data_IF_381297487234
#
_entry.id   IF_381297487234
#
_cell.length_a   1.000
_cell.length_b   1.000
_cell.length_c   1.000
_cell.angle_alpha   90.00
_cell.angle_beta   90.00
_cell.angle_gamma   90.00
#
_symmetry.space_group_name_H-M   'P 1'
#
loop_
_entity.id
_entity.type
_entity.pdbx_description
1 polymer ?
#
# COMPACT_ATOMS: atom_id res chain seq x y z
N UNK A 1 -23.35 28.66 -24.98
CA UNK A 1 -23.47 29.51 -26.02
C UNK A 1 -22.37 28.67 -27.03
N UNK A 2 -21.20 28.60 -26.79
CA UNK A 2 -20.09 28.04 -28.12
C UNK A 2 -20.33 26.54 -28.18
N UNK A 3 -20.12 25.61 -26.84
CA UNK A 3 -20.96 24.05 -26.75
C UNK A 3 -22.17 24.01 -27.22
N UNK A 4 -23.04 24.87 -27.37
CA UNK A 4 -24.71 24.79 -27.72
C UNK A 4 -24.57 24.42 -29.01
N UNK A 5 -23.57 25.42 -29.70
CA UNK A 5 -23.65 25.41 -31.05
C UNK A 5 -22.81 24.32 -31.73
N UNK A 6 -22.34 23.28 -30.93
CA UNK A 6 -21.22 21.63 -31.14
C UNK A 6 -20.25 22.24 -31.52
N UNK A 7 -19.28 23.26 -30.82
CA UNK A 7 -18.32 23.71 -31.27
C UNK A 7 -17.52 22.70 -30.07
N UNK A 8 -16.58 21.92 -30.17
CA UNK A 8 -15.70 21.31 -29.03
C UNK A 8 -14.56 21.00 -29.85
N UNK A 9 -13.44 20.96 -28.73
CA UNK A 9 -12.03 21.07 -28.62
C UNK A 9 -11.78 19.79 -29.07
N UNK A 10 -11.15 19.37 -30.34
CA UNK A 10 -10.76 18.05 -30.23
C UNK A 10 -9.25 17.69 -29.63
N UNK A 11 -9.67 16.20 -28.62
CA UNK A 11 -8.22 15.79 -27.78
C UNK A 11 -7.50 15.62 -28.66
N UNK A 12 -6.17 16.21 -28.50
CA UNK A 12 -5.10 16.42 -28.96
C UNK A 12 -4.36 14.57 -28.58
N UNK A 13 -3.53 13.87 -30.11
CA UNK A 13 -3.03 12.79 -29.69
C UNK A 13 -1.70 13.09 -29.06
N UNK A 14 -1.58 12.11 -28.02
CA UNK A 14 -0.47 12.02 -26.74
C UNK A 14 0.84 12.04 -27.44
N UNK A 15 1.57 12.70 -27.11
CA UNK A 15 3.39 12.61 -27.80
C UNK A 15 4.01 11.37 -28.10
N UNK A 16 3.76 10.39 -27.64
CA UNK A 16 4.13 8.95 -28.28
C UNK A 16 3.12 8.43 -29.12
N UNK A 17 2.28 8.98 -29.44
CA UNK A 17 1.27 8.08 -30.71
C UNK A 17 1.93 8.34 -32.02
N UNK A 18 1.83 7.26 -32.76
CA UNK A 18 2.89 6.83 -33.85
C UNK A 18 1.36 6.53 -34.92
N UNK A 19 0.08 7.27 -35.15
CA UNK A 19 -1.20 7.02 -35.75
C UNK A 19 -0.68 7.45 -37.42
N UNK A 20 -1.03 6.33 -37.87
CA UNK A 20 -0.80 6.63 -39.59
C UNK A 20 -1.72 8.07 -40.39
N UNK A 21 -2.69 8.48 -39.80
CA UNK A 21 -3.76 9.34 -40.37
C UNK A 21 -3.03 11.19 -40.06
N UNK A 22 -2.71 11.43 -38.86
CA UNK A 22 -2.50 12.50 -38.08
C UNK A 22 -1.39 12.97 -37.38
N UNK A 23 -0.49 11.75 -37.38
CA UNK A 23 0.86 11.74 -36.57
C UNK A 23 2.34 11.19 -37.57
N UNK A 24 2.17 10.86 -38.42
CA UNK A 24 2.77 10.37 -39.87
C UNK A 24 4.08 11.20 -39.99
N UNK A 25 3.74 12.86 -39.86
CA UNK A 25 4.41 14.02 -40.11
C UNK A 25 5.82 14.02 -39.15
N UNK A 26 5.38 13.49 -37.79
CA UNK A 26 6.41 13.23 -36.52
C UNK A 26 7.13 12.29 -36.64
N UNK A 27 7.34 11.34 -37.63
CA UNK A 27 8.53 10.12 -37.53
C UNK A 27 9.21 10.75 -38.71
N UNK A 28 9.37 12.17 -38.98
CA UNK A 28 10.09 13.03 -40.40
C UNK A 28 10.52 14.10 -39.35
N UNK A 29 10.81 14.44 -37.88
CA UNK A 29 11.05 15.48 -37.07
C UNK A 29 9.38 15.83 -36.93
N UNK A 30 9.51 16.32 -35.82
CA UNK A 30 7.94 16.91 -35.08
C UNK A 30 8.04 18.70 -35.23
N UNK A 31 7.73 19.04 -35.97
CA UNK A 31 7.39 20.99 -36.18
C UNK A 31 7.02 21.38 -34.92
N UNK A 32 8.34 22.52 -34.30
CA UNK A 32 7.56 23.21 -33.06
C UNK A 32 5.87 24.19 -33.13
N UNK A 33 5.86 24.09 -34.65
CA UNK A 33 4.07 24.64 -34.74
C UNK A 33 3.28 23.80 -34.14
N UNK A 34 3.47 22.13 -34.83
CA UNK A 34 2.97 21.47 -34.08
C UNK A 34 2.51 21.01 -32.28
N UNK A 35 3.81 20.83 -31.79
CA UNK A 35 4.13 20.86 -30.45
C UNK A 35 3.20 22.10 -29.46
N UNK A 36 3.33 23.05 -30.31
CA UNK A 36 2.48 24.75 -29.81
C UNK A 36 1.14 24.63 -29.51
N UNK A 37 0.54 23.96 -30.79
CA UNK A 37 -0.39 23.73 -30.77
C UNK A 37 -1.30 22.62 -30.51
N UNK A 38 -0.25 21.73 -29.91
CA UNK A 38 -0.93 20.46 -28.76
C UNK A 38 -0.65 20.97 -27.52
N UNK A 39 0.20 21.79 -26.72
CA UNK A 39 0.09 22.60 -25.65
C UNK A 39 -1.23 23.49 -25.61
N UNK A 40 -1.19 23.93 -26.62
CA UNK A 40 -2.60 25.45 -26.54
C UNK A 40 -3.65 24.31 -26.41
N UNK A 41 -4.21 23.48 -27.18
CA UNK A 41 -4.93 22.05 -27.14
C UNK A 41 -5.50 21.76 -25.88
N UNK A 42 -4.33 21.20 -24.90
CA UNK A 42 -4.28 20.85 -23.64
C UNK A 42 -4.36 21.88 -22.92
N UNK A 43 -3.96 23.19 -23.16
CA UNK A 43 -4.10 24.34 -21.98
C UNK A 43 -5.84 24.53 -22.01
N UNK A 44 -6.27 24.43 -23.32
CA UNK A 44 -7.70 24.67 -23.69
C UNK A 44 -8.57 23.91 -23.06
N UNK A 45 -8.33 22.45 -22.77
CA UNK A 45 -9.05 21.44 -22.50
C UNK A 45 -9.20 21.48 -20.89
N UNK A 46 -8.04 21.78 -20.27
CA UNK A 46 -7.60 21.74 -18.87
C UNK A 46 -8.24 23.03 -18.31
N UNK A 47 -9.27 23.86 -18.97
CA UNK A 47 -9.73 25.17 -18.37
C UNK A 47 -10.99 24.24 -17.52
N UNK A 48 -10.86 24.83 -16.44
CA UNK A 48 -11.93 24.35 -15.13
C UNK A 48 -13.60 24.42 -15.68
N UNK A 49 -13.55 25.51 -16.06
CA UNK A 49 -15.18 25.91 -16.81
C UNK A 49 -15.34 25.23 -18.12
N UNK A 50 -14.43 24.80 -18.70
CA UNK A 50 -14.75 23.41 -19.84
C UNK A 50 -14.58 22.24 -18.99
N UNK A 51 -13.79 21.97 -18.14
CA UNK A 51 -14.39 20.82 -17.91
C UNK A 51 -15.71 20.68 -17.27
N UNK A 52 -16.26 21.25 -16.20
CA UNK A 52 -17.35 21.72 -15.92
C UNK A 52 -18.40 21.55 -16.58
N UNK A 53 -18.31 21.99 -17.90
CA UNK A 53 -19.35 22.47 -18.60
C UNK A 53 -19.50 20.90 -19.50
N UNK A 54 -18.62 19.75 -19.67
CA UNK A 54 -18.28 18.96 -20.97
C UNK A 54 -18.66 17.83 -20.27
N UNK A 55 -17.71 17.47 -19.00
CA UNK A 55 -17.59 16.22 -18.13
C UNK A 55 -18.84 16.07 -17.29
N UNK A 56 -18.98 14.46 -17.50
CA UNK A 56 -20.38 13.97 -16.56
C UNK A 56 -19.39 13.90 -15.27
N UNK A 57 -18.75 13.41 -15.21
CA UNK A 57 -18.04 13.70 -13.55
C UNK A 57 -16.74 14.79 -13.91
N UNK A 58 -16.54 15.53 -13.18
CA UNK A 58 -15.34 16.57 -14.07
C UNK A 58 -14.54 16.55 -13.11
N UNK A 59 -14.66 16.07 -11.61
CA UNK A 59 -13.17 15.17 -11.19
C UNK A 59 -12.81 13.79 -11.26
N UNK A 60 -13.03 12.91 -11.86
CA UNK A 60 -12.27 12.22 -12.67
C UNK A 60 -12.16 12.69 -13.62
N UNK A 61 -12.35 13.39 -14.45
CA UNK A 61 -12.10 14.03 -15.93
C UNK A 61 -11.08 15.25 -15.24
N UNK A 62 -10.41 15.82 -14.58
CA UNK A 62 -9.39 15.95 -13.87
C UNK A 62 -8.84 14.91 -13.41
N UNK A 63 -9.03 14.22 -13.03
CA UNK A 63 -7.80 13.43 -12.58
C UNK A 63 -7.29 12.32 -13.70
N UNK A 64 -7.84 12.15 -14.44
CA UNK A 64 -7.32 11.53 -15.85
C UNK A 64 -6.13 12.30 -16.95
N UNK A 65 -7.08 13.45 -16.96
CA UNK A 65 -5.81 14.88 -17.36
C UNK A 65 -4.96 15.04 -16.82
N UNK A 66 -4.86 15.36 -15.33
CA UNK A 66 -3.74 15.63 -15.07
C UNK A 66 -2.34 14.23 -14.85
N UNK A 67 -3.19 13.10 -15.37
CA UNK A 67 -2.59 12.09 -15.65
C UNK A 67 -1.53 11.83 -16.76
N UNK A 68 -2.60 12.44 -17.41
CA UNK A 68 -2.13 12.61 -18.97
C UNK A 68 -1.32 13.70 -19.55
N UNK A 69 -1.64 15.02 -18.37
CA UNK A 69 -0.48 16.35 -18.45
C UNK A 69 0.80 15.67 -18.24
N UNK A 70 0.79 15.10 -17.01
CA UNK A 70 2.39 14.50 -16.37
C UNK A 70 3.07 13.44 -17.32
N UNK A 71 2.69 13.09 -17.52
CA UNK A 71 3.05 11.46 -19.16
C UNK A 71 3.25 12.72 -20.08
N UNK A 72 2.86 13.88 -20.39
CA UNK A 72 3.36 14.18 -21.65
C UNK A 72 4.46 15.47 -21.05
N UNK A 73 4.66 15.86 -19.72
CA UNK A 73 5.41 16.41 -19.16
C UNK A 73 6.80 15.83 -19.24
N UNK A 74 6.70 14.19 -19.14
CA UNK A 74 8.05 12.94 -18.97
C UNK A 74 8.42 12.95 -20.50
N UNK A 75 7.69 13.26 -21.44
CA UNK A 75 8.06 12.66 -23.20
C UNK A 75 8.46 13.97 -23.66
N UNK A 76 7.86 15.35 -23.08
CA UNK A 76 8.14 16.82 -23.78
C UNK A 76 9.15 17.90 -23.28
N UNK A 77 10.58 16.99 -22.69
CA UNK A 77 11.03 17.78 -22.26
C UNK A 77 11.25 19.30 -22.15
N UNK A 78 10.88 19.80 -23.72
CA UNK A 78 11.24 21.22 -24.21
C UNK A 78 9.93 22.14 -23.52
N UNK A 79 8.67 21.54 -23.07
CA UNK A 79 7.66 22.17 -22.67
C UNK A 79 6.99 21.69 -21.41
N UNK A 80 8.08 20.83 -20.15
CA UNK A 80 7.70 20.17 -19.27
C UNK A 80 6.91 20.74 -18.15
N UNK A 81 8.00 22.01 -18.25
CA UNK A 81 6.92 23.26 -17.25
C UNK A 81 5.82 23.66 -17.36
N UNK A 82 5.12 24.09 -18.87
CA UNK A 82 4.22 24.15 -18.60
C UNK A 82 2.75 23.26 -18.74
N UNK A 83 3.27 21.63 -19.12
CA UNK A 83 2.39 20.74 -19.05
C UNK A 83 2.13 20.80 -17.23
N UNK A 84 3.13 21.16 -16.64
CA UNK A 84 3.16 20.48 -15.09
C UNK A 84 2.62 21.63 -14.45
N UNK A 85 2.87 22.79 -14.85
CA UNK A 85 1.69 23.93 -14.35
C UNK A 85 0.28 23.81 -14.73
N UNK A 86 0.01 22.95 -15.81
CA UNK A 86 -1.50 22.55 -15.92
C UNK A 86 -1.94 22.11 -15.45
N UNK A 87 -1.06 20.74 -14.62
CA UNK A 87 -1.49 19.62 -14.08
C UNK A 87 -1.73 20.06 -12.78
N UNK A 88 -0.81 20.91 -11.96
CA UNK A 88 -0.87 21.76 -10.78
C UNK A 88 -2.08 22.52 -10.31
N UNK A 89 -2.64 23.30 -11.91
CA UNK A 89 -3.58 24.11 -11.74
C UNK A 89 -5.10 23.00 -12.17
N UNK A 90 -5.14 21.81 -12.21
CA UNK A 90 -6.24 21.10 -12.15
C UNK A 90 -6.02 20.28 -10.86
N UNK A 91 -4.90 20.20 -10.15
CA UNK A 91 -5.09 19.49 -9.00
C UNK A 91 -5.62 20.57 -7.85
N UNK A 92 -5.12 21.71 -8.28
CA UNK A 92 -5.85 22.70 -7.36
C UNK A 92 -7.45 23.11 -7.27
N UNK A 93 -7.87 22.80 -8.85
CA UNK A 93 -9.62 22.74 -9.16
C UNK A 93 -10.07 21.32 -8.27
N UNK A 94 -9.68 20.33 -8.67
CA UNK A 94 -10.25 19.08 -8.29
C UNK A 94 -10.29 19.30 -6.17
N UNK A 95 -9.25 20.16 -5.76
CA UNK A 95 -9.22 20.72 -4.41
C UNK A 95 -10.62 21.50 -4.31
N UNK A 96 -10.33 22.55 -4.74
CA UNK A 96 -11.76 23.61 -4.64
C UNK A 96 -13.26 22.56 -4.84
N UNK A 97 -13.32 21.52 -5.67
CA UNK A 97 -14.46 20.81 -5.58
C UNK A 97 -14.65 20.65 -4.30
N UNK A 98 -13.97 19.93 -4.07
CA UNK A 98 -14.71 19.48 -2.69
C UNK A 98 -14.43 20.17 -1.45
N UNK A 99 -13.89 21.24 -1.51
CA UNK A 99 -14.16 22.46 -0.44
C UNK A 99 -15.69 22.69 -0.88
N UNK A 100 -16.31 22.93 -1.21
CA UNK A 100 -17.37 23.78 -1.57
C UNK A 100 -18.78 22.72 -1.08
N UNK A 101 -18.07 21.04 -0.73
CA UNK A 101 -18.95 20.22 -0.05
C UNK A 101 -19.32 20.71 1.40
N UNK A 102 -20.68 20.79 1.89
CA UNK A 102 -21.06 21.64 2.86
C UNK A 102 -21.40 20.04 4.23
N UNK A 103 -21.45 19.49 3.74
CA UNK A 103 -21.91 18.14 4.66
C UNK A 103 -20.64 17.21 4.01
N UNK A 104 -20.45 16.15 5.20
CA UNK A 104 -20.06 15.00 4.92
C UNK A 104 -20.21 13.91 4.01
N UNK A 105 -21.74 13.61 4.47
CA UNK A 105 -22.23 12.72 2.99
C UNK A 105 -21.93 13.50 1.79
N UNK A 106 -22.40 14.35 1.02
CA UNK A 106 -21.65 15.57 0.08
C UNK A 106 -20.30 14.82 -0.33
N UNK A 107 -19.62 14.62 0.42
CA UNK A 107 -17.89 14.17 0.13
C UNK A 107 -17.96 12.66 0.35
N UNK A 108 -18.84 12.11 1.05
CA UNK A 108 -19.22 10.79 0.92
C UNK A 108 -19.33 10.19 -0.57
N UNK A 109 -20.43 11.09 -0.87
CA UNK A 109 -21.21 10.56 -1.91
C UNK A 109 -19.98 11.16 -3.15
N UNK A 110 -18.96 12.19 -3.24
CA UNK A 110 -18.03 12.24 -4.34
C UNK A 110 -16.55 10.79 -4.04
N UNK A 111 -16.44 10.54 -2.96
CA UNK A 111 -15.62 9.18 -2.75
C UNK A 111 -15.78 8.37 -3.34
N UNK A 112 -17.58 7.78 -3.49
CA UNK A 112 -17.93 6.55 -3.80
C UNK A 112 -18.44 6.41 -4.73
N UNK A 113 -18.55 7.80 -5.94
CA UNK A 113 -18.58 7.98 -7.39
C UNK A 113 -17.85 6.89 -8.10
N UNK A 114 -18.52 6.00 -9.39
CA UNK A 114 -17.80 5.19 -10.13
C UNK A 114 -18.00 5.54 -11.22
N UNK A 115 -16.94 5.18 -12.10
CA UNK A 115 -16.84 5.42 -13.78
C UNK A 115 -15.97 4.60 -13.57
N UNK A 116 -16.96 3.37 -13.91
CA UNK A 116 -16.35 2.09 -14.45
C UNK A 116 -16.43 1.08 -13.65
N UNK A 117 -16.08 0.00 -13.93
CA UNK A 117 -16.09 -0.98 -13.13
C UNK A 117 -14.73 -1.52 -12.25
N UNK A 118 -13.84 -1.00 -12.57
CA UNK A 118 -12.09 -1.71 -12.41
C UNK A 118 -12.40 -1.38 -11.19
N UNK A 119 -12.37 -0.27 -10.58
CA UNK A 119 -12.66 0.29 -8.93
C UNK A 119 -14.26 -0.18 -8.25
N UNK A 120 -15.25 -0.46 -8.74
CA UNK A 120 -16.17 -1.21 -8.02
C UNK A 120 -16.03 -1.94 -6.57
N UNK A 121 -15.17 -2.36 -6.73
CA UNK A 121 -14.57 -3.26 -5.34
C UNK A 121 -14.61 -2.80 -4.14
N UNK A 122 -13.63 -1.59 -4.47
CA UNK A 122 -13.20 -0.55 -3.21
C UNK A 122 -14.61 0.20 -2.64
N UNK A 123 -14.18 0.31 -1.44
CA UNK A 123 -15.55 1.65 -0.32
C UNK A 123 -15.07 2.73 -1.36
N UNK A 124 -13.94 3.21 -1.79
CA UNK A 124 -14.08 4.72 -1.87
C UNK A 124 -13.15 4.69 -3.65
N UNK A 125 -13.79 4.13 -4.29
CA UNK A 125 -13.34 4.03 -5.58
C UNK A 125 -12.44 4.70 -6.55
N UNK A 126 -13.18 6.45 -6.39
CA UNK A 126 -12.70 7.65 -6.49
C UNK A 126 -11.45 8.22 -5.79
N UNK A 127 -11.57 7.63 -4.64
CA UNK A 127 -10.15 8.07 -3.54
C UNK A 127 -9.02 7.18 -4.11
N UNK A 128 -9.46 6.06 -4.45
CA UNK A 128 -7.98 5.14 -4.68
C UNK A 128 -7.96 5.57 -5.94
N UNK A 129 -8.45 6.06 -7.09
CA UNK A 129 -8.16 6.67 -8.29
C UNK A 129 -7.08 7.40 -8.19
N UNK A 130 -7.68 8.55 -6.82
CA UNK A 130 -6.66 9.54 -6.95
C UNK A 130 -5.80 9.85 -6.27
N UNK A 131 -5.32 8.09 -5.77
CA UNK A 131 -4.14 8.07 -5.17
C UNK A 131 -3.29 7.14 -5.92
N UNK A 132 -4.00 6.53 -7.40
CA UNK A 132 -3.56 6.20 -8.62
C UNK A 132 -2.89 7.07 -9.45
N UNK A 133 -3.75 8.13 -9.65
CA UNK A 133 -3.00 9.63 -10.12
C UNK A 133 -2.36 10.19 -9.36
N UNK A 134 -1.89 9.81 -8.15
CA UNK A 134 -0.86 10.59 -7.56
C UNK A 134 -0.96 12.13 -6.87
N UNK A 135 -2.40 12.43 -6.88
CA UNK A 135 -3.31 13.57 -6.35
C UNK A 135 -3.32 13.76 -4.80
N UNK A 136 -2.34 14.44 -4.52
CA UNK A 136 -1.83 14.34 -2.94
C UNK A 136 -2.60 15.41 -2.31
N UNK A 137 -2.33 16.74 -2.81
CA UNK A 137 -3.41 17.54 -2.72
C UNK A 137 -4.95 17.62 -2.46
N UNK A 138 -5.48 16.69 -3.10
CA UNK A 138 -7.00 15.97 -2.97
C UNK A 138 -6.81 14.81 -1.76
N UNK A 139 -6.28 13.83 -1.50
CA UNK A 139 -6.58 13.60 -0.79
C UNK A 139 -6.18 13.51 0.58
N UNK A 140 -5.32 14.67 1.05
CA UNK A 140 -5.02 15.51 2.23
C UNK A 140 -5.96 16.24 1.94
N UNK A 141 -6.88 16.69 1.76
CA UNK A 141 -7.68 17.61 1.94
C UNK A 141 -8.34 17.40 3.16
N UNK A 142 -8.95 18.15 4.12
CA UNK A 142 -9.65 18.21 5.82
C UNK A 142 -10.66 17.42 5.75
N UNK A 143 -11.60 18.00 4.72
CA UNK A 143 -12.84 17.28 4.63
C UNK A 143 -12.92 15.50 3.68
N UNK A 144 -12.21 15.30 3.24
CA UNK A 144 -11.87 13.87 2.80
C UNK A 144 -11.07 13.50 4.37
N UNK A 145 -10.11 13.73 4.54
CA UNK A 145 -9.85 13.24 6.10
C UNK A 145 -10.76 12.85 6.76
N UNK A 146 -11.38 14.01 7.12
CA UNK A 146 -12.51 14.34 8.11
C UNK A 146 -13.90 12.42 7.70
N UNK A 147 -13.96 12.46 6.59
CA UNK A 147 -14.79 10.87 6.04
C UNK A 147 -13.95 9.69 6.22
N UNK A 148 -12.51 10.07 5.94
CA UNK A 148 -12.21 8.91 6.36
C UNK A 148 -11.77 8.00 7.55
N UNK A 149 -11.73 9.00 8.60
CA UNK A 149 -11.57 9.05 9.64
C UNK A 149 -12.89 8.57 10.54
N UNK A 150 -13.49 9.12 10.06
CA UNK A 150 -15.45 8.74 10.60
C UNK A 150 -15.39 7.00 9.91
N UNK A 151 -15.19 6.67 9.21
CA UNK A 151 -15.27 5.31 9.03
C UNK A 151 -14.20 4.47 9.44
N UNK A 152 -12.41 5.37 9.84
CA UNK A 152 -12.01 4.24 10.45
C UNK A 152 -11.83 4.43 11.62
N UNK A 153 -12.63 5.10 12.48
CA UNK A 153 -13.04 4.84 13.79
C UNK A 153 -14.27 3.70 14.34
N UNK A 154 -15.55 4.41 13.07
CA UNK A 154 -16.41 3.35 13.36
C UNK A 154 -17.08 4.41 14.54
N UNK A 155 -17.75 3.49 15.39
CA UNK A 155 -18.68 3.67 16.65
C UNK A 155 -17.25 4.22 17.61
N UNK A 156 -16.03 4.17 17.42
CA UNK A 156 -15.20 3.99 18.80
C UNK A 156 -14.70 5.47 18.59
N UNK A 157 -15.42 6.45 19.00
CA UNK A 157 -15.07 7.84 19.15
C UNK A 157 -14.30 8.44 20.69
N UNK A 158 -14.19 7.84 21.77
CA UNK A 158 -12.98 7.50 22.54
C UNK A 158 -11.74 7.66 22.56
N UNK A 159 -11.66 7.09 21.49
CA UNK A 159 -10.25 6.80 20.94
C UNK A 159 -9.72 7.99 20.52
N UNK A 160 -9.88 8.72 19.97
CA UNK A 160 -9.52 10.57 19.77
C UNK A 160 -8.82 11.16 20.86
N UNK A 161 -9.27 10.76 21.88
CA UNK A 161 -9.00 11.75 22.83
C UNK A 161 -7.42 10.96 24.27
N UNK A 162 -7.54 9.77 23.95
CA UNK A 162 -6.14 9.47 24.14
C UNK A 162 -4.86 10.18 23.54
N UNK A 163 -4.08 9.88 25.44
CA UNK A 163 -2.53 10.13 24.54
C UNK A 163 -1.89 8.78 23.86
N UNK A 164 -0.63 9.04 23.03
CA UNK A 164 -0.45 8.11 22.58
C UNK A 164 0.15 7.14 22.86
N UNK A 165 0.58 6.97 24.42
CA UNK A 165 1.57 6.47 25.55
C UNK A 165 0.11 5.23 26.01
N UNK A 166 -1.21 6.23 26.33
CA UNK A 166 -2.37 5.47 26.49
C UNK A 166 -3.00 4.41 25.25
N UNK A 167 -2.71 5.19 24.05
CA UNK A 167 -2.74 3.99 23.08
C UNK A 167 -2.17 2.93 23.03
N UNK A 168 -0.77 3.32 23.50
CA UNK A 168 0.03 2.03 23.18
C UNK A 168 -0.33 0.67 24.20
N UNK A 169 -0.53 1.67 25.51
CA UNK A 169 -0.92 0.61 26.85
C UNK A 169 -2.57 -0.16 26.54
N UNK A 170 -2.74 0.27 25.71
CA UNK A 170 -4.55 -0.71 25.31
C UNK A 170 -4.19 -1.47 23.77
N UNK A 171 -3.18 -1.87 23.82
CA UNK A 171 -2.61 -2.85 22.59
C UNK A 171 -2.20 -4.01 23.63
N UNK A 172 -1.71 -3.93 24.83
CA UNK A 172 -1.48 -5.26 25.75
C UNK A 172 -2.75 -5.28 26.12
N UNK A 173 -3.45 -5.69 26.71
CA UNK A 173 -4.91 -5.99 26.81
C UNK A 173 -5.45 -6.65 25.66
N UNK A 174 -5.09 -5.82 24.49
CA UNK A 174 -6.08 -6.39 22.84
C UNK A 174 -5.26 -7.71 22.93
N UNK A 175 -4.13 -7.80 22.85
CA UNK A 175 -3.56 -8.87 23.15
C UNK A 175 -3.75 -10.09 23.51
N UNK A 176 -3.81 -10.10 24.77
CA UNK A 176 -4.60 -10.69 25.35
C UNK A 176 -6.21 -11.24 25.15
N UNK A 177 -6.86 -10.20 24.75
CA UNK A 177 -8.22 -10.51 24.30
C UNK A 177 -8.67 -11.07 23.03
N UNK A 178 -7.48 -11.10 22.08
CA UNK A 178 -7.32 -11.42 20.42
C UNK A 178 -7.22 -13.31 20.69
N UNK A 179 -7.10 -14.28 21.32
CA UNK A 179 -7.53 -15.67 21.59
C UNK A 179 -9.23 -15.52 21.31
N UNK A 180 -9.67 -15.12 22.68
CA UNK A 180 -10.89 -15.00 22.97
C UNK A 180 -11.56 -14.23 21.93
N UNK A 181 -11.22 -12.88 21.25
CA UNK A 181 -12.00 -12.84 20.04
C UNK A 181 -12.09 -13.22 18.93
N UNK A 182 -11.14 -13.72 18.59
CA UNK A 182 -10.85 -14.84 17.37
C UNK A 182 -12.19 -16.25 17.57
N UNK A 183 -11.83 -16.51 18.85
CA UNK A 183 -13.23 -17.69 18.97
C UNK A 183 -14.43 -17.05 19.03
N UNK A 184 -14.78 -15.74 19.51
CA UNK A 184 -16.30 -15.51 19.25
C UNK A 184 -16.48 -14.84 17.84
N UNK A 185 -15.80 -14.47 17.12
CA UNK A 185 -15.99 -14.45 15.50
C UNK A 185 -16.26 -15.80 14.59
N UNK A 186 -15.35 -16.75 15.36
CA UNK A 186 -15.36 -18.08 14.93
C UNK A 186 -17.13 -18.68 14.74
N UNK A 187 -17.28 -18.41 16.22
CA UNK A 187 -18.66 -18.94 16.89
C UNK A 187 -20.04 -18.83 16.52
N UNK A 188 -19.62 -16.96 16.82
CA UNK A 188 -20.94 -16.09 17.75
C UNK A 188 -20.41 -14.87 16.56
N UNK A 189 -20.61 -14.85 15.10
CA UNK A 189 -20.51 -13.94 14.26
C UNK A 189 -21.49 -12.75 14.51
N UNK A 190 -22.62 -12.91 15.01
CA UNK A 190 -23.82 -12.17 15.07
C UNK A 190 -23.84 -11.29 16.75
N UNK A 191 -22.95 -11.62 17.10
CA UNK A 191 -22.74 -10.94 18.31
C UNK A 191 -22.29 -9.48 17.96
N UNK A 192 -22.73 -8.50 19.04
CA UNK A 192 -22.16 -6.96 18.99
C UNK A 192 -20.78 -6.81 19.21
N UNK A 193 -20.38 -7.59 19.82
CA UNK A 193 -18.69 -7.34 19.85
C UNK A 193 -17.86 -7.92 18.59
N UNK A 194 -18.56 -8.71 17.97
CA UNK A 194 -17.45 -9.49 16.31
C UNK A 194 -18.39 -8.54 15.72
N UNK A 195 -19.61 -7.72 15.63
CA UNK A 195 -19.52 -6.53 14.47
C UNK A 195 -18.48 -5.27 14.84
N UNK A 196 -18.43 -5.03 16.58
CA UNK A 196 -17.46 -3.95 16.66
C UNK A 196 -15.99 -4.69 16.29
N UNK A 197 -15.86 -5.86 15.77
CA UNK A 197 -14.52 -6.12 14.99
C UNK A 197 -14.67 -5.99 13.86
N UNK A 198 -15.41 -5.55 12.96
CA UNK A 198 -15.27 -5.54 11.82
C UNK A 198 -14.96 -4.20 11.30
N UNK A 199 -14.63 -3.29 12.01
CA UNK A 199 -14.07 -2.18 11.79
C UNK A 199 -12.99 -2.08 11.46
N UNK A 200 -12.35 -1.07 10.96
CA UNK A 200 -11.00 -0.94 10.34
C UNK A 200 -9.56 -1.14 11.32
N UNK A 201 -10.56 -0.04 12.24
CA UNK A 201 -9.46 0.28 13.43
C UNK A 201 -8.97 -1.34 14.25
N UNK A 202 -10.34 -2.08 14.62
CA UNK A 202 -9.86 -3.52 15.58
C UNK A 202 -9.71 -4.12 13.89
N UNK A 203 -9.69 -4.41 12.95
CA UNK A 203 -8.48 -5.42 12.47
C UNK A 203 -7.30 -5.26 12.44
N UNK A 204 -6.61 -3.44 12.53
CA UNK A 204 -5.84 -2.88 12.01
C UNK A 204 -4.90 -3.25 13.81
N UNK A 205 -5.87 -3.08 15.24
CA UNK A 205 -5.34 -3.57 15.83
C UNK A 205 -4.78 -5.18 16.28
N UNK A 206 -5.85 -5.73 15.58
CA UNK A 206 -5.50 -7.03 15.91
C UNK A 206 -4.96 -7.64 15.15
N UNK A 207 -4.45 -7.19 14.12
CA UNK A 207 -2.95 -7.39 12.79
C UNK A 207 -1.49 -7.28 13.52
N UNK A 208 -1.87 -6.23 14.00
CA UNK A 208 -1.07 -5.33 15.07
C UNK A 208 -0.17 -6.15 16.24
N UNK A 209 -1.59 -6.47 17.19
CA UNK A 209 -1.24 -7.92 18.46
C UNK A 209 -0.60 -8.56 17.70
N UNK A 210 -1.41 -9.30 16.56
CA UNK A 210 -0.81 -10.60 15.98
C UNK A 210 0.47 -10.71 15.88
N UNK A 211 1.00 -9.41 14.95
CA UNK A 211 2.38 -9.45 14.60
C UNK A 211 3.50 -8.99 15.73
N UNK A 212 3.22 -8.18 16.82
CA UNK A 212 3.69 -7.99 18.00
C UNK A 212 3.97 -9.68 19.16
N UNK A 213 2.32 -10.82 18.98
CA UNK A 213 2.80 -11.82 19.31
C UNK A 213 3.88 -12.83 18.41
N UNK A 214 4.28 -12.80 17.13
CA UNK A 214 5.06 -13.41 16.43
C UNK A 214 6.30 -12.39 16.67
N UNK A 215 6.36 -11.31 17.01
CA UNK A 215 8.11 -11.07 17.16
C UNK A 215 8.37 -11.65 18.50
N UNK A 216 7.83 -11.79 19.20
CA UNK A 216 8.04 -12.57 20.39
C UNK A 216 8.48 -13.89 20.62
N UNK A 217 7.52 -14.44 19.60
CA UNK A 217 7.83 -16.28 19.36
C UNK A 217 9.41 -15.86 18.66
N UNK A 218 9.57 -14.97 17.87
CA UNK A 218 10.77 -14.94 17.35
C UNK A 218 12.33 -14.31 18.76
N UNK A 219 11.26 -13.93 19.38
CA UNK A 219 12.78 -13.72 20.40
C UNK A 219 12.89 -15.41 21.45
N UNK A 220 11.81 -15.52 21.68
CA UNK A 220 11.82 -16.65 22.22
C UNK A 220 12.88 -18.08 21.21
N UNK A 221 12.46 -18.19 20.67
CA UNK A 221 13.73 -18.85 19.93
C UNK A 221 14.67 -18.66 19.33
N UNK A 222 14.96 -17.38 19.32
CA UNK A 222 16.23 -16.89 18.20
C UNK A 222 17.25 -17.09 20.06
N UNK A 223 16.75 -17.07 21.46
CA UNK A 223 16.94 -16.95 22.87
C UNK A 223 17.77 -18.45 22.80
N UNK A 224 16.85 -19.69 22.31
CA UNK A 224 17.44 -20.87 22.76
C UNK A 224 18.77 -21.28 22.13
N UNK A 225 19.59 -21.38 22.70
CA UNK A 225 20.60 -21.75 21.93
C UNK A 225 20.61 -23.54 21.53
N UNK A 226 21.10 -23.74 20.39
CA UNK A 226 21.19 -24.83 19.75
C UNK A 226 22.98 -25.74 20.10
N UNK A 227 22.78 -26.66 21.05
CA UNK A 227 22.83 -27.28 21.35
C UNK A 227 23.23 -28.91 20.62
N UNK A 228 22.30 -29.46 20.23
CA UNK A 228 22.51 -30.56 19.46
C UNK A 228 22.47 -30.04 17.95
N UNK A 229 23.17 -30.96 17.04
CA UNK A 229 22.93 -30.64 15.90
C UNK A 229 21.76 -31.17 15.05
N UNK A 230 20.96 -30.60 14.21
CA UNK A 230 19.87 -30.53 13.32
C UNK A 230 18.65 -29.60 13.34
N UNK A 231 17.54 -29.50 13.29
CA UNK A 231 16.67 -28.50 13.37
C UNK A 231 16.49 -28.27 14.99
N UNK A 232 15.81 -27.10 15.25
CA UNK A 232 15.26 -26.60 16.44
C UNK A 232 14.21 -27.70 16.66
N UNK A 233 14.13 -28.19 18.16
CA UNK A 233 13.37 -29.06 18.77
C UNK A 233 12.41 -28.50 20.10
N UNK A 234 13.00 -27.18 20.01
CA UNK A 234 12.13 -26.29 21.36
C UNK A 234 10.04 -26.20 21.51
N UNK A 235 10.02 -26.72 19.78
CA UNK A 235 8.33 -26.60 20.15
C UNK A 235 7.74 -25.78 19.37
N UNK A 236 8.24 -24.36 19.38
CA UNK A 236 8.10 -22.58 19.06
C UNK A 236 8.19 -23.07 17.49
N UNK A 237 9.04 -23.68 16.98
CA UNK A 237 8.81 -23.62 15.48
C UNK A 237 7.63 -23.47 14.83
N UNK A 238 6.84 -24.53 15.09
CA UNK A 238 5.32 -24.79 15.09
C UNK A 238 4.33 -23.52 14.93
N UNK A 239 4.35 -22.72 16.02
CA UNK A 239 3.67 -21.69 16.07
C UNK A 239 3.80 -20.46 15.10
N UNK A 240 5.58 -20.57 14.85
CA UNK A 240 6.36 -19.29 14.07
C UNK A 240 5.68 -20.16 12.62
N UNK A 241 5.83 -21.07 12.14
CA UNK A 241 5.45 -22.12 10.73
C UNK A 241 3.95 -21.49 10.59
N UNK A 242 3.13 -21.61 11.25
CA UNK A 242 1.87 -21.59 10.81
C UNK A 242 1.54 -20.26 10.71
N UNK A 243 2.11 -19.17 11.63
CA UNK A 243 1.87 -18.01 11.64
C UNK A 243 2.54 -17.39 9.99
N UNK A 244 3.79 -18.03 9.15
CA UNK A 244 4.58 -17.43 8.09
C UNK A 244 3.40 -17.80 7.33
N UNK A 245 2.60 -18.79 6.95
CA UNK A 245 1.91 -19.44 6.28
C UNK A 245 0.68 -19.25 6.14
N UNK A 246 0.11 -18.18 7.43
CA UNK A 246 -1.20 -17.68 6.83
C UNK A 246 -0.44 -16.34 6.34
N UNK A 247 0.06 -16.02 6.91
CA UNK A 247 0.79 -14.21 5.98
C UNK A 247 1.07 -14.41 4.90
N UNK A 248 1.82 -15.66 4.17
CA UNK A 248 1.81 -16.00 2.37
C UNK A 248 0.33 -16.14 2.00
N UNK A 249 -0.78 -16.46 3.31
CA UNK A 249 -2.06 -16.84 2.70
C UNK A 249 -3.03 -15.72 2.42
N UNK A 250 -2.37 -14.28 3.21
CA UNK A 250 -2.92 -12.70 2.84
C UNK A 250 -1.92 -12.26 2.02
N UNK A 251 -0.75 -12.35 1.64
CA UNK A 251 0.00 -11.88 0.55
C UNK A 251 -0.54 -12.30 -0.65
N UNK A 252 -1.00 -13.41 -0.98
CA UNK A 252 -1.45 -14.19 -1.81
C UNK A 252 -2.66 -13.40 -2.61
N UNK A 253 -3.28 -13.17 -1.19
CA UNK A 253 -5.23 -12.46 -1.02
C UNK A 253 -4.50 -11.16 -1.44
N UNK A 254 -3.89 -10.24 -0.80
CA UNK A 254 -3.86 -9.34 -1.64
C UNK A 254 -3.04 -8.58 -2.63
N UNK A 255 -2.42 -9.64 -3.33
CA UNK A 255 -1.83 -10.22 -4.81
C UNK A 255 -3.29 -10.45 -5.78
N UNK A 256 -3.83 -10.88 -5.21
CA UNK A 256 -5.07 -11.64 -6.27
C UNK A 256 -5.68 -10.00 -6.43
N UNK A 257 -6.06 -9.41 -5.19
CA UNK A 257 -6.96 -8.11 -5.24
C UNK A 257 -6.81 -6.93 -5.73
N UNK A 258 -5.31 -6.60 -5.38
CA UNK A 258 -4.87 -5.47 -6.04
C UNK A 258 -4.14 -5.65 -7.23
N UNK A 259 -3.84 -6.96 -7.72
CA UNK A 259 -3.70 -7.00 -9.39
C UNK A 259 -2.30 -6.81 -9.09
N UNK A 260 -1.55 -7.80 -10.32
CA UNK A 260 0.45 -7.57 -10.39
C UNK A 260 1.11 -6.28 -10.69
N UNK A 261 0.46 -5.52 -11.45
CA UNK A 261 1.00 -4.03 -11.57
C UNK A 261 0.65 -3.36 -10.63
N UNK A 262 -0.42 -3.22 -9.74
CA UNK A 262 -0.24 -2.58 -8.72
C UNK A 262 0.61 -3.02 -7.29
N UNK A 263 0.75 -4.33 -7.48
CA UNK A 263 1.50 -4.89 -6.03
C UNK A 263 2.76 -4.61 -6.30
N UNK A 264 3.58 -5.04 -7.38
CA UNK A 264 5.04 -4.93 -7.86
C UNK A 264 5.48 -3.69 -7.86
N UNK A 265 4.62 -1.85 -7.96
CA UNK A 265 5.14 -1.27 -7.89
C UNK A 265 5.24 -0.68 -6.70
N UNK A 266 4.39 -1.03 -5.18
CA UNK A 266 4.95 -0.72 -3.99
C UNK A 266 6.25 -1.55 -3.80
N UNK A 267 6.97 -0.90 -3.57
CA UNK A 267 8.34 -1.24 -2.29
C UNK A 267 8.10 -2.09 -1.72
N UNK A 268 6.92 -1.65 -0.21
CA UNK A 268 7.01 -2.63 0.70
C UNK A 268 6.29 -4.22 0.24
N UNK A 269 5.49 -4.10 -0.47
CA UNK A 269 5.17 -5.42 -0.72
C UNK A 269 6.61 -6.26 -1.54
N UNK A 270 7.32 -5.71 -1.91
CA UNK A 270 8.46 -6.46 -2.29
C UNK A 270 9.21 -6.87 -1.29
N UNK A 271 9.56 -6.35 -0.24
CA UNK A 271 10.13 -6.18 0.83
C UNK A 271 9.45 -7.42 2.00
N UNK A 272 8.00 -7.13 2.09
CA UNK A 272 7.21 -8.56 2.36
C UNK A 272 7.84 -9.82 1.61
N UNK A 273 8.24 -9.97 0.32
CA UNK A 273 7.78 -10.97 0.09
C UNK A 273 9.62 -11.45 -0.04
N UNK A 274 10.26 -10.62 -0.15
CA UNK A 274 11.82 -10.97 0.60
C UNK A 274 12.11 -11.33 1.81
N UNK A 275 11.45 -11.26 3.28
CA UNK A 275 10.96 -11.74 3.67
C UNK A 275 10.34 -12.86 3.95
N UNK A 276 9.42 -13.10 3.55
CA UNK A 276 8.41 -14.70 3.95
C UNK A 276 9.46 -15.47 2.97
N UNK A 277 10.23 -14.89 1.52
CA UNK A 277 11.12 -15.98 1.45
C UNK A 277 12.23 -16.65 1.87
N UNK A 278 12.52 -15.71 2.75
CA UNK A 278 13.79 -15.64 3.55
C UNK A 278 13.03 -16.91 4.95
N UNK A 279 11.92 -16.52 5.23
CA UNK A 279 11.29 -17.54 6.56
C UNK A 279 11.14 -18.72 5.46
N UNK A 280 10.33 -19.21 4.06
CA UNK A 280 10.54 -20.30 3.65
C UNK A 280 11.67 -20.98 3.54
N UNK A 281 13.00 -20.09 3.22
CA UNK A 281 14.27 -21.07 2.68
C UNK A 281 14.29 -21.69 3.87
N UNK A 282 14.39 -21.32 5.25
CA UNK A 282 15.10 -21.38 7.07
C UNK A 282 14.48 -22.44 6.89
N UNK A 283 13.21 -23.05 6.82
CA UNK A 283 11.98 -23.81 7.12
C UNK A 283 12.57 -25.23 6.14
N UNK A 284 12.90 -25.08 4.59
CA UNK A 284 13.71 -25.64 3.54
C UNK A 284 14.77 -26.43 4.19
N UNK A 285 15.41 -25.34 4.63
CA UNK A 285 16.83 -25.96 5.76
C UNK A 285 16.83 -26.62 6.52
N UNK A 286 16.00 -26.09 7.68
CA UNK A 286 15.31 -27.12 8.81
C UNK A 286 15.14 -28.36 8.27
N UNK A 287 13.80 -28.42 7.33
CA UNK A 287 13.65 -30.00 6.77
C UNK A 287 14.88 -30.65 6.19
N UNK A 288 15.97 -29.98 5.86
CA UNK A 288 17.11 -30.90 5.01
C UNK A 288 17.54 -31.35 6.42
N UNK A 289 18.01 -30.42 7.41
CA UNK A 289 18.91 -31.12 8.79
C UNK A 289 18.13 -31.81 9.41
N UNK A 290 16.49 -31.96 8.83
CA UNK A 290 15.86 -33.08 9.84
C UNK A 290 16.59 -34.12 9.25
N UNK A 291 16.66 -34.23 7.76
CA UNK A 291 16.88 -35.63 6.52
C UNK A 291 17.71 -36.10 6.90
N UNK A 292 19.00 -35.12 6.58
CA UNK A 292 20.72 -35.50 7.25
C UNK A 292 20.78 -35.86 8.66
N UNK A 293 20.04 -35.37 9.30
CA UNK A 293 20.51 -36.34 10.81
C UNK A 293 19.47 -37.94 10.80
N UNK A 294 18.75 -38.18 10.24
CA UNK A 294 17.98 -39.06 10.00
C UNK A 294 19.01 -40.36 9.04
N UNK A 295 19.58 -39.78 8.03
CA UNK A 295 20.38 -40.33 7.46
C UNK A 295 21.72 -40.83 8.37
N UNK A 296 22.46 -39.53 8.64
CA UNK A 296 23.67 -39.65 9.54
C UNK A 296 24.02 -40.54 11.18
N UNK A 297 22.57 -40.18 11.95
CA UNK A 297 22.90 -40.42 13.66
C UNK A 297 23.50 -39.70 14.22
N UNK A 298 24.21 -38.63 13.70
CA UNK A 298 24.86 -37.80 14.62
C UNK A 298 24.65 -36.86 15.11
N UNK A 299 23.40 -36.52 16.23
CA UNK A 299 22.59 -35.90 16.75
C UNK A 299 23.72 -35.06 18.11
N UNK A 300 24.13 -36.29 18.22
CA UNK A 300 25.06 -35.22 19.51
C UNK A 300 26.75 -34.81 19.24
N UNK A 301 27.06 -34.63 18.11
CA UNK A 301 27.88 -33.79 17.44
C UNK A 301 28.77 -33.13 18.29
N UNK A 302 29.29 -32.40 18.69
CA UNK A 302 29.43 -31.44 19.14
C UNK A 302 29.51 -30.15 18.31
N UNK A 303 29.48 -28.87 18.54
CA UNK A 303 29.35 -27.95 17.49
C UNK A 303 30.53 -27.28 16.75
N UNK A 304 31.38 -28.18 17.17
CA UNK A 304 33.27 -27.68 17.10
C UNK A 304 33.64 -28.92 15.59
N UNK A 305 33.03 -29.48 15.31
CA UNK A 305 33.19 -30.80 14.59
C UNK A 305 31.68 -30.77 13.32
N UNK A 306 31.37 -29.46 13.54
CA UNK A 306 29.75 -29.46 12.29
C UNK A 306 30.86 -29.06 11.22
N UNK A 307 30.37 -29.84 9.92
CA UNK A 307 31.34 -29.27 8.37
C UNK A 307 30.55 -27.33 8.44
N UNK A 308 31.75 -27.04 7.82
CA UNK A 308 31.44 -25.39 8.09
C UNK A 308 29.95 -25.37 6.65
N UNK A 309 29.07 -25.89 5.86
CA UNK A 309 28.30 -26.03 5.13
C UNK A 309 26.96 -27.02 5.95
N UNK A 310 26.69 -27.01 7.84
CA UNK A 310 26.40 -28.19 7.78
C UNK A 310 24.94 -27.25 7.55
N UNK A 311 24.20 -27.66 7.07
CA UNK A 311 22.29 -27.41 7.11
C UNK A 311 22.20 -26.49 8.40
N UNK A 312 21.95 -27.03 9.23
CA UNK A 312 22.21 -26.64 10.90
C UNK A 312 22.59 -25.15 11.23
N UNK A 313 23.96 -24.82 10.21
CA UNK A 313 24.59 -23.35 10.68
C UNK A 313 23.52 -22.52 9.50
N UNK A 314 23.49 -23.28 8.52
CA UNK A 314 22.90 -22.15 7.26
C UNK A 314 21.56 -21.76 7.52
N UNK A 315 20.48 -22.68 8.37
CA UNK A 315 19.41 -22.52 9.14
C UNK A 315 19.83 -21.48 10.13
N UNK A 316 20.72 -21.56 10.61
CA UNK A 316 20.51 -20.30 12.05
C UNK A 316 20.58 -19.11 11.18
N UNK A 317 21.77 -19.10 10.03
CA UNK A 317 22.28 -17.57 9.77
C UNK A 317 21.10 -16.92 9.19
N UNK A 318 20.03 -17.94 7.93
CA UNK A 318 18.56 -17.91 7.46
C UNK A 318 17.63 -16.93 8.40
N UNK A 319 17.95 -17.64 9.62
CA UNK A 319 16.66 -17.70 10.50
C UNK A 319 16.91 -16.01 11.32
N UNK A 320 18.72 -15.97 11.66
CA UNK A 320 18.74 -14.51 12.11
C UNK A 320 18.67 -13.27 10.54
N UNK A 321 18.94 -13.68 9.97
CA UNK A 321 18.28 -12.79 8.63
C UNK A 321 17.15 -12.48 8.63
N UNK A 322 16.26 -13.09 8.17
CA UNK A 322 14.53 -13.56 8.71
C UNK A 322 14.12 -12.91 9.53
N UNK A 323 14.93 -12.88 11.06
CA UNK A 323 14.37 -11.98 12.04
C UNK A 323 14.72 -10.52 11.96
N UNK A 324 15.48 -10.50 11.52
CA UNK A 324 16.05 -8.87 11.32
C UNK A 324 14.95 -8.28 10.45
N UNK A 325 14.43 -9.23 9.15
CA UNK A 325 13.72 -8.49 8.81
C UNK A 325 11.85 -8.45 8.82
N UNK A 326 11.94 -9.84 9.87
CA UNK A 326 10.70 -9.23 10.56
C UNK A 326 10.53 -7.70 11.76
N UNK A 327 11.78 -7.30 12.40
CA UNK A 327 11.85 -6.58 12.98
C UNK A 327 11.59 -5.56 12.66
N UNK A 328 12.26 -5.27 11.29
CA UNK A 328 12.56 -4.02 10.30
C UNK A 328 10.88 -3.57 9.83
N UNK A 329 10.13 -4.41 9.72
CA UNK A 329 8.79 -4.46 8.88
C UNK A 329 8.22 -3.72 10.12
N UNK A 330 7.80 -3.37 11.37
CA UNK A 330 7.37 -2.69 12.53
C UNK A 330 7.32 -1.02 12.30
N UNK A 331 8.40 -0.51 11.66
CA UNK A 331 8.71 0.65 11.07
C UNK A 331 7.36 0.84 10.28
N UNK A 332 6.54 -0.12 9.31
CA UNK A 332 5.41 0.19 8.57
C UNK A 332 4.55 0.63 9.50
N UNK A 333 3.93 0.02 10.42
CA UNK A 333 3.27 0.16 11.76
C UNK A 333 3.00 1.88 12.50
N UNK A 334 4.74 2.56 12.63
CA UNK A 334 5.16 3.46 12.72
C UNK A 334 4.27 4.60 11.77
N UNK A 335 4.25 4.16 10.43
CA UNK A 335 3.74 5.29 9.56
C UNK A 335 2.61 5.90 10.06
N UNK A 336 1.53 5.17 10.45
CA UNK A 336 0.28 5.59 10.66
C UNK A 336 -0.01 6.75 12.05
N UNK A 337 1.11 6.81 12.72
CA UNK A 337 1.31 7.62 13.98
C UNK A 337 1.50 9.01 13.36
N UNK A 338 0.59 10.22 13.85
CA UNK A 338 0.45 11.19 13.27
C UNK A 338 2.47 12.38 13.73
N UNK A 339 2.85 11.24 14.87
CA UNK A 339 4.40 12.39 15.00
C UNK A 339 5.57 11.34 14.62
N UNK A 340 5.22 9.96 14.61
CA UNK A 340 6.30 8.93 13.60
C UNK A 340 6.56 9.43 12.04
N UNK A 341 5.53 9.12 11.70
CA UNK A 341 5.10 8.84 10.19
C UNK A 341 5.84 10.21 9.05
N UNK A 342 5.42 11.82 9.71
CA UNK A 342 5.87 12.39 9.09
C UNK A 342 8.02 12.25 9.25
N UNK A 343 8.45 11.40 10.23
CA UNK A 343 9.82 11.82 9.94
C UNK A 343 10.21 10.55 9.35
N UNK A 344 9.29 9.14 9.32
CA UNK A 344 10.22 8.45 8.70
C UNK A 344 9.98 8.84 6.85
N UNK A 345 8.79 9.26 6.62
CA UNK A 345 8.48 10.37 5.39
C UNK A 345 10.03 11.08 4.58
N UNK A 346 10.22 11.83 5.51
CA UNK A 346 11.71 12.54 5.70
C UNK A 346 12.48 11.63 5.74
N UNK A 347 12.54 10.41 6.29
CA UNK A 347 13.67 9.18 6.35
C UNK A 347 13.94 8.72 4.68
N UNK A 348 12.49 8.02 4.15
CA UNK A 348 12.57 7.69 3.42
C UNK A 348 13.11 9.06 1.70
N UNK A 349 12.60 10.33 1.88
CA UNK A 349 13.17 11.19 1.08
C UNK A 349 14.46 11.52 0.96
N UNK A 350 15.05 10.89 2.09
CA UNK A 350 16.56 11.13 1.98
C UNK A 350 17.18 10.21 1.73
N UNK A 351 17.31 8.97 1.47
CA UNK A 351 17.37 7.70 0.80
C UNK A 351 17.20 8.03 -0.75
N UNK A 352 15.67 8.37 -0.87
CA UNK A 352 15.35 8.36 -2.52
C UNK A 352 15.67 9.87 -3.61
N UNK A 353 16.76 10.84 -2.67
CA UNK A 353 16.89 12.21 -3.36
C UNK A 353 18.52 11.83 -3.93
N UNK A 354 19.12 10.70 -4.08
CA UNK A 354 19.85 10.48 -5.06
C UNK A 354 20.06 9.41 -6.38
#
# INVERSE_FOLDING_TARGET
MLLERGHRIKKPHKPNCFCKELCTSRKRGESLSNARSRLHAYAALSNPVYLCQLSYDPVFSTFMLCTELEDCSKVEKEFKNEYSEMAEKLRLFSVEMIEQCRTTEEVEMILKHTTGDLYSHFLFPQLILAIDCEIKEFVTHPNCQQVLRSVWLGEWHYWKKKSFFSQLMWVIPHIIQLPFMVLLYMFMPWTKMAERMKSPINKFLSATASYVIFLILIIIQTSHSMVTRGPPSTGWEWPIMIWVLGYICVEINKFWFQGYQRYFSTLWNWYDICMLSTFVATFSVWLWAYLDLIESDQKYLERRYWKSYDPALIGEGLFAIASILAYWRLLYIFQINSYLGPLQIRLNLVFYKD
#
